data_IF_710020765716
#
_entry.id   IF_710020765716
#
_cell.length_a   1.000
_cell.length_b   1.000
_cell.length_c   1.000
_cell.angle_alpha   90.00
_cell.angle_beta   90.00
_cell.angle_gamma   90.00
#
_symmetry.space_group_name_H-M   'P 1'
#
loop_
_entity.id
_entity.type
_entity.pdbx_description
1 polymer ?
#
# COMPACT_ATOMS: atom_id res chain seq x y z
N UNK A 1 82.83 -72.73 19.68
CA UNK A 1 81.85 -72.27 20.79
C UNK A 1 81.66 -71.05 21.19
N UNK A 2 80.64 -70.90 21.28
CA UNK A 2 79.98 -69.55 21.12
C UNK A 2 79.70 -68.98 22.65
N UNK A 3 80.88 -68.04 23.18
CA UNK A 3 80.44 -67.44 24.67
C UNK A 3 79.72 -66.26 24.32
N UNK A 4 78.46 -66.33 24.71
CA UNK A 4 77.39 -65.26 24.05
C UNK A 4 77.83 -64.27 25.57
N UNK A 5 78.70 -63.64 25.61
CA UNK A 5 78.68 -62.54 26.89
C UNK A 5 77.29 -61.35 26.33
N UNK A 6 76.71 -61.93 27.07
CA UNK A 6 75.24 -61.53 27.19
C UNK A 6 75.38 -59.32 27.26
N UNK A 7 75.53 -58.47 26.48
CA UNK A 7 75.80 -57.32 26.17
C UNK A 7 74.41 -57.21 26.74
N UNK A 8 74.56 -56.39 28.36
CA UNK A 8 73.37 -55.65 28.83
C UNK A 8 72.33 -54.73 27.79
N UNK A 9 71.75 -55.18 26.98
CA UNK A 9 70.91 -54.78 25.95
C UNK A 9 70.88 -53.11 26.25
N UNK A 10 70.74 -53.08 27.64
CA UNK A 10 70.12 -51.52 28.35
C UNK A 10 71.94 -50.91 29.72
N UNK A 11 72.60 -50.44 28.93
CA UNK A 11 73.60 -49.82 29.60
C UNK A 11 73.37 -48.21 29.31
N UNK A 12 72.98 -47.23 31.00
CA UNK A 12 73.08 -46.40 30.72
C UNK A 12 74.43 -45.50 30.40
N UNK A 13 74.33 -45.47 28.86
CA UNK A 13 75.63 -44.75 28.45
C UNK A 13 75.28 -43.30 28.07
N UNK A 14 76.38 -42.14 27.54
CA UNK A 14 76.30 -41.19 27.03
C UNK A 14 75.18 -41.02 25.96
N UNK A 15 75.43 -42.60 25.20
CA UNK A 15 74.46 -42.33 23.91
C UNK A 15 73.14 -42.45 24.28
N UNK A 16 72.15 -42.71 25.11
CA UNK A 16 71.01 -42.71 26.12
C UNK A 16 70.98 -41.21 26.23
N UNK A 17 71.70 -40.66 26.92
CA UNK A 17 71.50 -39.05 26.87
C UNK A 17 71.18 -38.44 25.95
N UNK A 18 72.38 -38.45 24.88
CA UNK A 18 71.97 -37.66 23.74
C UNK A 18 70.54 -38.30 22.52
N UNK A 19 70.34 -39.73 22.96
CA UNK A 19 68.76 -39.60 22.27
C UNK A 19 67.96 -39.64 23.36
N UNK A 20 68.06 -38.89 24.67
CA UNK A 20 66.98 -38.03 25.14
C UNK A 20 66.84 -36.81 24.59
N UNK A 21 67.90 -36.11 24.80
CA UNK A 21 68.21 -34.55 23.88
C UNK A 21 67.19 -34.93 22.75
N UNK A 22 68.01 -35.55 21.37
CA UNK A 22 67.09 -35.96 20.49
C UNK A 22 65.81 -35.91 20.30
N UNK A 23 64.94 -37.08 21.21
CA UNK A 23 63.27 -37.01 21.52
C UNK A 23 63.16 -35.97 22.25
N UNK A 24 63.41 -34.97 22.98
CA UNK A 24 63.10 -33.89 23.19
C UNK A 24 62.76 -33.11 22.21
N UNK A 25 64.18 -32.72 21.26
CA UNK A 25 63.71 -31.63 20.40
C UNK A 25 62.85 -32.06 19.29
N UNK A 26 63.29 -33.33 19.11
CA UNK A 26 61.89 -33.94 18.26
C UNK A 26 60.62 -33.38 18.81
N UNK A 27 60.53 -33.80 19.86
CA UNK A 27 58.87 -33.50 20.17
C UNK A 27 58.46 -31.92 20.13
N UNK A 28 59.93 -31.44 20.58
CA UNK A 28 59.25 -29.69 20.75
C UNK A 28 59.09 -29.24 19.55
N UNK A 29 59.76 -29.51 18.09
CA UNK A 29 59.17 -29.69 16.77
C UNK A 29 58.46 -29.82 16.49
N UNK A 30 57.90 -31.20 16.50
CA UNK A 30 56.56 -31.66 16.63
C UNK A 30 55.55 -30.93 17.03
N UNK A 31 55.64 -30.53 18.41
CA UNK A 31 54.75 -29.46 18.93
C UNK A 31 54.54 -28.29 18.30
N UNK A 32 56.04 -27.95 17.51
CA UNK A 32 55.32 -26.33 16.77
C UNK A 32 54.95 -26.22 15.52
N UNK A 33 55.43 -27.66 14.93
CA UNK A 33 55.55 -27.72 13.52
C UNK A 33 53.93 -28.23 13.23
N UNK A 34 53.36 -29.13 13.65
CA UNK A 34 52.47 -30.09 13.95
C UNK A 34 50.74 -29.44 14.66
N UNK A 35 50.70 -30.34 15.93
CA UNK A 35 50.37 -29.86 17.04
C UNK A 35 49.71 -28.70 16.94
N UNK A 36 50.64 -27.29 17.31
CA UNK A 36 49.82 -25.91 16.86
C UNK A 36 49.35 -25.50 15.99
N UNK A 37 49.47 -25.33 14.55
CA UNK A 37 48.91 -25.12 13.39
C UNK A 37 47.54 -26.00 12.98
N UNK A 38 47.44 -27.67 13.62
CA UNK A 38 46.32 -28.34 13.47
C UNK A 38 44.99 -28.15 14.56
N UNK A 39 45.65 -27.25 15.79
CA UNK A 39 44.69 -26.75 16.63
C UNK A 39 44.11 -25.30 16.35
N UNK A 40 45.19 -25.15 15.68
CA UNK A 40 44.63 -23.15 15.11
C UNK A 40 43.64 -23.46 14.06
N UNK A 41 43.81 -24.90 13.56
CA UNK A 41 42.39 -24.91 11.90
C UNK A 41 41.65 -25.82 12.73
N UNK A 42 41.83 -26.42 14.13
CA UNK A 42 40.00 -26.68 14.65
C UNK A 42 39.71 -25.74 14.52
N UNK A 43 40.29 -24.69 15.71
CA UNK A 43 39.32 -23.73 16.23
C UNK A 43 38.58 -22.54 15.28
N UNK A 44 39.49 -22.44 14.48
CA UNK A 44 39.16 -21.68 13.25
C UNK A 44 37.99 -22.27 12.22
N UNK A 45 37.94 -23.46 12.18
CA UNK A 45 36.48 -24.21 11.71
C UNK A 45 35.38 -24.22 12.89
N UNK A 46 35.58 -24.61 13.94
CA UNK A 46 34.36 -24.35 15.10
C UNK A 46 34.03 -22.88 15.15
N UNK A 47 34.93 -22.15 15.04
CA UNK A 47 34.85 -20.32 15.03
C UNK A 47 33.61 -20.14 13.42
N UNK A 48 34.27 -20.55 12.74
CA UNK A 48 33.17 -20.75 11.31
C UNK A 48 32.17 -20.98 11.76
N UNK A 49 31.80 -22.21 11.96
CA UNK A 49 30.82 -22.96 12.08
C UNK A 49 29.42 -21.93 13.20
N UNK A 50 30.34 -21.84 13.93
CA UNK A 50 29.21 -20.94 15.16
C UNK A 50 29.13 -19.52 14.19
N UNK A 51 29.98 -18.96 13.55
CA UNK A 51 29.52 -17.55 12.79
C UNK A 51 28.54 -17.51 11.88
N UNK A 52 28.66 -19.41 10.91
CA UNK A 52 27.63 -19.39 10.38
C UNK A 52 26.52 -19.27 11.08
N UNK A 53 26.53 -20.25 12.16
CA UNK A 53 25.58 -20.55 13.13
C UNK A 53 24.02 -18.94 13.66
N UNK A 54 25.32 -17.68 13.47
CA UNK A 54 24.62 -16.92 14.34
C UNK A 54 24.17 -15.86 13.26
N UNK A 55 24.89 -16.09 12.37
CA UNK A 55 24.44 -14.80 10.60
C UNK A 55 23.13 -15.70 10.69
N UNK A 56 23.35 -16.76 10.24
CA UNK A 56 21.47 -17.65 9.98
C UNK A 56 20.88 -17.22 10.76
N UNK A 57 20.84 -17.19 11.93
CA UNK A 57 19.91 -17.12 13.34
C UNK A 57 19.63 -15.55 12.68
N UNK A 58 20.37 -14.73 12.99
CA UNK A 58 20.02 -13.58 12.70
C UNK A 58 19.47 -12.45 11.57
N UNK A 59 19.98 -13.65 10.68
CA UNK A 59 19.13 -13.35 9.17
C UNK A 59 17.55 -13.78 9.05
N UNK A 60 17.40 -15.17 9.85
CA UNK A 60 16.32 -15.58 9.91
C UNK A 60 15.36 -14.27 10.73
N UNK A 61 15.80 -13.70 12.03
CA UNK A 61 14.97 -13.08 12.81
C UNK A 61 14.87 -11.65 11.98
N UNK A 62 15.76 -11.37 11.14
CA UNK A 62 15.85 -9.97 10.21
C UNK A 62 14.28 -10.89 9.39
N UNK A 63 14.72 -11.04 8.72
CA UNK A 63 13.42 -11.72 7.61
C UNK A 63 11.93 -11.54 8.44
N UNK A 64 11.67 -12.20 9.46
CA UNK A 64 10.99 -12.39 10.16
C UNK A 64 10.12 -10.76 10.39
N UNK A 65 11.03 -10.13 11.10
CA UNK A 65 10.59 -8.59 11.46
C UNK A 65 10.32 -7.89 10.36
N UNK A 66 11.11 -8.11 8.76
CA UNK A 66 10.39 -7.74 8.00
C UNK A 66 9.37 -7.31 7.15
N UNK A 67 8.94 -9.36 7.38
CA UNK A 67 7.74 -9.67 6.99
C UNK A 67 6.88 -9.22 7.56
N UNK A 68 6.71 -8.80 8.71
CA UNK A 68 5.81 -8.90 9.83
C UNK A 68 5.46 -6.96 9.55
N UNK A 69 6.79 -6.34 9.60
CA UNK A 69 6.72 -4.81 8.90
C UNK A 69 5.34 -4.77 7.85
N UNK A 70 6.16 -5.63 7.00
CA UNK A 70 5.58 -5.61 5.58
C UNK A 70 4.10 -5.72 5.75
N UNK A 71 3.46 -6.69 6.34
CA UNK A 71 2.02 -7.37 6.55
C UNK A 71 1.52 -5.98 7.31
N UNK A 72 1.98 -5.31 8.44
CA UNK A 72 1.46 -4.25 9.05
C UNK A 72 1.03 -2.99 8.22
N UNK A 73 2.40 -2.80 6.81
CA UNK A 73 2.16 -2.04 6.51
C UNK A 73 1.12 -2.05 4.92
N UNK A 74 0.84 -3.41 4.43
CA UNK A 74 -0.29 -3.37 3.79
C UNK A 74 -1.28 -3.33 4.58
N UNK A 75 -1.99 -4.25 5.79
CA UNK A 75 -3.07 -3.88 6.32
C UNK A 75 -3.16 -2.41 6.58
N UNK A 76 -2.18 -1.77 6.72
CA UNK A 76 -2.37 -0.34 7.17
C UNK A 76 -3.14 0.63 5.75
N UNK A 77 -2.04 0.02 4.69
CA UNK A 77 -2.76 0.78 3.55
C UNK A 77 -3.99 -0.13 2.81
N UNK A 78 -4.37 -1.09 3.28
CA UNK A 78 -5.65 -1.41 2.80
C UNK A 78 -6.56 -0.41 3.47
N UNK A 79 -6.80 -0.69 4.97
CA UNK A 79 -7.51 0.60 5.98
C UNK A 79 -7.47 1.83 5.17
N UNK A 80 -6.27 2.31 5.32
CA UNK A 80 -6.27 4.00 4.39
C UNK A 80 -7.18 4.23 3.52
N UNK A 81 -7.04 2.62 2.07
CA UNK A 81 -7.52 2.74 0.86
C UNK A 81 -9.29 2.82 1.30
N UNK A 82 -9.58 1.99 2.31
CA UNK A 82 -10.93 1.70 2.35
C UNK A 82 -11.09 3.52 2.87
N UNK A 83 -10.68 4.14 4.19
CA UNK A 83 -11.29 5.16 4.31
C UNK A 83 -11.56 6.04 3.03
N UNK A 84 -10.57 5.98 2.41
CA UNK A 84 -10.55 6.89 1.36
C UNK A 84 -11.66 6.86 0.43
N UNK A 85 -11.75 5.65 -0.01
CA UNK A 85 -12.94 5.06 -0.74
C UNK A 85 -14.34 5.54 0.18
N UNK A 86 -14.12 5.54 1.12
CA UNK A 86 -15.80 5.29 1.85
C UNK A 86 -15.82 7.02 1.92
N UNK A 87 -15.20 8.06 2.15
CA UNK A 87 -15.03 9.53 2.16
C UNK A 87 -15.47 10.30 0.98
N UNK A 88 -14.91 9.54 -0.41
CA UNK A 88 -15.14 9.95 -1.66
C UNK A 88 -16.67 9.33 -2.09
N UNK A 89 -17.21 8.00 -1.12
CA UNK A 89 -18.58 7.74 -1.50
C UNK A 89 -19.30 8.67 -1.00
N UNK A 90 -18.94 9.24 0.26
CA UNK A 90 -19.83 10.18 1.46
C UNK A 90 -20.14 11.53 0.53
N UNK A 91 -18.80 11.64 -0.14
CA UNK A 91 -18.58 12.97 -0.43
C UNK A 91 -19.57 13.20 -2.03
N UNK A 92 -19.28 12.58 -2.64
CA UNK A 92 -20.58 11.93 -3.88
C UNK A 92 -21.52 12.19 -3.49
N UNK A 93 -21.47 11.43 -2.70
CA UNK A 93 -23.70 11.59 -2.19
C UNK A 93 -23.80 12.39 -2.01
N UNK A 94 -23.12 13.79 -1.28
CA UNK A 94 -23.76 14.83 -0.97
C UNK A 94 -23.70 15.37 -1.88
N UNK A 95 -22.60 15.88 -2.64
CA UNK A 95 -22.89 16.64 -3.86
C UNK A 95 -24.07 16.00 -4.78
N UNK A 96 -24.16 14.59 -4.75
CA UNK A 96 -25.36 14.29 -5.80
C UNK A 96 -26.87 14.68 -5.18
N UNK A 97 -26.83 14.55 -3.50
CA UNK A 97 -28.01 15.07 -2.89
C UNK A 97 -28.26 16.98 -3.30
N UNK A 98 -27.16 17.68 -3.30
CA UNK A 98 -26.75 19.15 -3.09
C UNK A 98 -27.57 19.40 -4.43
N UNK A 99 -26.50 18.77 -5.79
CA UNK A 99 -27.12 19.08 -7.24
C UNK A 99 -28.96 18.27 -7.63
N UNK A 100 -29.37 17.42 -6.76
CA UNK A 100 -30.91 16.96 -6.90
C UNK A 100 -31.61 18.14 -6.11
N UNK A 101 -31.35 18.75 -5.34
CA UNK A 101 -32.08 19.62 -4.45
C UNK A 101 -32.05 21.01 -5.58
N UNK A 102 -30.69 21.19 -5.58
CA UNK A 102 -30.75 22.59 -6.42
C UNK A 102 -31.78 22.18 -7.45
N UNK A 103 -31.41 21.19 -8.24
CA UNK A 103 -32.54 21.19 -9.87
C UNK A 103 -33.65 21.58 -8.96
N UNK A 104 -33.83 20.74 -7.84
CA UNK A 104 -35.78 21.01 -7.82
C UNK A 104 -36.17 21.99 -7.40
N UNK A 105 -35.53 23.21 -6.83
CA UNK A 105 -35.69 24.59 -6.74
C UNK A 105 -35.71 24.97 -7.88
N UNK A 106 -34.83 25.20 -9.14
CA UNK A 106 -34.59 25.48 -10.35
C UNK A 106 -36.14 25.02 -10.60
N UNK A 107 -36.46 23.80 -10.86
CA UNK A 107 -37.79 23.04 -11.44
C UNK A 107 -38.95 24.13 -10.91
N UNK A 108 -38.82 23.98 -9.60
CA UNK A 108 -39.80 24.84 -8.98
C UNK A 108 -40.43 25.87 -9.18
N UNK A 109 -39.00 26.99 -9.69
CA UNK A 109 -38.87 28.26 -9.78
C UNK A 109 -39.52 28.84 -11.35
N UNK A 110 -39.12 27.80 -12.09
CA UNK A 110 -39.87 27.87 -13.48
C UNK A 110 -41.20 27.44 -13.27
N UNK A 111 -41.56 26.55 -12.94
CA UNK A 111 -42.83 26.06 -12.79
C UNK A 111 -43.79 27.59 -12.79
N UNK A 112 -43.17 28.24 -11.00
CA UNK A 112 -43.84 29.21 -10.37
C UNK A 112 -44.33 30.38 -12.16
N UNK A 113 -42.63 30.97 -12.30
CA UNK A 113 -42.61 31.70 -13.41
C UNK A 113 -43.72 31.74 -14.74
N UNK A 114 -43.67 30.22 -15.14
CA UNK A 114 -44.44 30.11 -16.04
C UNK A 114 -45.80 30.25 -16.12
N UNK A 115 -46.07 29.16 -14.77
CA UNK A 115 -47.43 30.00 -14.25
C UNK A 115 -48.07 31.64 -14.51
N UNK A 116 -47.32 31.86 -13.31
CA UNK A 116 -47.60 33.86 -13.68
C UNK A 116 -47.48 34.31 -15.33
N UNK A 117 -46.94 33.83 -16.10
CA UNK A 117 -46.69 34.46 -17.56
C UNK A 117 -47.68 33.65 -18.26
N UNK A 118 -48.16 32.50 -18.06
CA UNK A 118 -49.32 31.74 -18.59
C UNK A 118 -50.91 32.71 -18.35
N UNK A 119 -50.89 32.89 -17.04
CA UNK A 119 -51.85 33.59 -16.18
C UNK A 119 -51.80 34.77 -17.18
N UNK A 120 -50.51 35.74 -17.13
CA UNK A 120 -50.62 37.19 -17.91
C UNK A 120 -50.98 37.01 -19.09
N UNK A 121 -50.63 35.70 -20.06
CA UNK A 121 -50.69 35.94 -21.79
C UNK A 121 -52.47 35.41 -22.02
N UNK A 122 -53.31 34.73 -20.47
CA UNK A 122 -54.58 34.65 -21.00
C UNK A 122 -55.79 35.86 -20.39
N UNK A 123 -54.82 36.35 -19.90
CA UNK A 123 -55.49 37.93 -19.02
C UNK A 123 -55.43 39.05 -20.23
N UNK A 124 -54.31 38.66 -20.54
CA UNK A 124 -54.24 39.61 -22.25
C UNK A 124 -54.97 39.47 -23.82
N UNK A 125 -55.32 38.03 -23.42
CA UNK A 125 -55.89 37.27 -25.07
C UNK A 125 -57.36 37.88 -25.23
N UNK A 126 -57.81 37.41 -23.39
CA UNK A 126 -59.18 37.63 -23.09
C UNK A 126 -59.98 39.19 -23.61
N UNK A 127 -58.73 39.88 -22.71
CA UNK A 127 -58.92 41.31 -23.53
C UNK A 127 -58.56 41.64 -24.51
N UNK A 128 -58.14 41.42 -25.80
CA UNK A 128 -58.06 41.20 -27.25
C UNK A 128 -59.57 40.70 -27.30
N UNK A 129 -59.60 39.40 -27.28
CA UNK A 129 -60.94 39.18 -27.86
C UNK A 129 -61.97 39.73 -27.28
N UNK A 130 -62.02 40.57 -26.28
CA UNK A 130 -63.39 41.25 -25.77
C UNK A 130 -63.09 42.65 -26.60
N UNK A 131 -62.40 43.05 -27.33
CA UNK A 131 -62.10 44.18 -28.06
C UNK A 131 -62.56 43.85 -29.74
N UNK A 132 -61.92 42.80 -30.28
CA UNK A 132 -62.70 42.06 -31.20
C UNK A 132 -64.15 41.41 -31.15
N UNK A 133 -64.70 41.09 -30.32
CA UNK A 133 -65.68 40.97 -30.19
C UNK A 133 -66.87 42.41 -29.96
N UNK A 134 -66.34 43.06 -29.49
CA UNK A 134 -67.04 44.31 -29.74
C UNK A 134 -67.00 45.16 -31.09
N UNK A 135 -65.62 45.01 -31.73
CA UNK A 135 -65.88 45.68 -33.32
C UNK A 135 -66.51 44.14 -34.25
N UNK A 136 -66.62 42.80 -34.07
CA UNK A 136 -67.61 42.22 -34.87
C UNK A 136 -69.57 42.68 -34.09
N UNK A 137 -69.28 42.85 -33.37
CA UNK A 137 -70.85 43.49 -32.98
C UNK A 137 -71.19 44.33 -33.76
N UNK A 138 -70.36 45.37 -33.90
CA UNK A 138 -70.49 46.46 -34.56
C UNK A 138 -70.94 46.45 -35.99
N UNK A 139 -69.39 45.63 -36.76
CA UNK A 139 -70.20 44.92 -37.95
C UNK A 139 -70.93 44.52 -38.25
N UNK A 140 -71.53 43.62 -37.44
CA UNK A 140 -73.10 42.71 -37.53
C UNK A 140 -74.25 43.87 -37.36
N UNK A 141 -74.13 45.01 -36.90
CA UNK A 141 -75.17 45.43 -36.49
C UNK A 141 -75.36 46.61 -37.69
N UNK A 142 -73.93 47.00 -38.80
CA UNK A 142 -73.98 47.43 -39.55
C UNK A 142 -74.96 47.04 -40.54
N UNK A 143 -74.36 45.72 -40.59
CA UNK A 143 -74.58 44.96 -42.24
C UNK A 143 -76.22 44.26 -41.76
N UNK A 144 -76.41 44.07 -40.73
CA UNK A 144 -78.27 43.78 -40.50
C UNK A 144 -78.87 45.22 -40.66
N UNK A 145 -78.53 46.52 -40.56
CA UNK A 145 -79.61 47.72 -40.46
C UNK A 145 -79.26 48.53 -42.06
N UNK A 146 -78.24 47.93 -42.40
CA UNK A 146 -77.98 48.55 -44.38
C UNK A 146 -78.17 49.59 -44.04
N UNK A 147 -77.84 50.71 -43.19
CA UNK A 147 -77.23 52.03 -43.11
C UNK A 147 -76.23 52.72 -42.21
N UNK A 148 -75.12 52.94 -42.62
CA UNK A 148 -73.90 53.12 -41.84
C UNK A 148 -74.05 54.01 -40.62
N UNK A 149 -74.11 53.25 -39.58
CA UNK A 149 -74.18 54.44 -38.59
C UNK A 149 -72.70 55.39 -38.01
N UNK A 150 -72.53 56.62 -38.65
CA UNK A 150 -71.80 57.20 -38.65
C UNK A 150 -70.69 57.46 -37.64
N UNK A 151 -69.44 58.22 -38.29
CA UNK A 151 -68.41 59.22 -37.76
C UNK A 151 -67.55 58.38 -36.15
#
# INVERSE_FOLDING_TARGET
MEIVSNIALISINATMFHQLIAFLVFLFIINRIMFRPLRSVMGERESFMEKIRLDTVDATKEFEKLTATLKAKESAVRAEAQDVRCAIEEQGGREAGEILESARQEISSIKAKVETEVNAQIAQARKKLRQEAETLAVNIMEKMLDRRLGS
#
